data_IF_305477792019
#
_entry.id   IF_305477792019
#
_cell.length_a   1.000
_cell.length_b   1.000
_cell.length_c   1.000
_cell.angle_alpha   90.00
_cell.angle_beta   90.00
_cell.angle_gamma   90.00
#
_symmetry.space_group_name_H-M   'P 1'
#
loop_
_entity.id
_entity.type
_entity.pdbx_description
1 polymer ?
#
# COMPACT_ATOMS: atom_id res chain seq x y z
N UNK A 1 -20.98 26.65 -19.34
CA UNK A 1 -21.63 25.26 -18.47
C UNK A 1 -21.14 25.24 -17.22
N UNK A 2 -21.43 25.44 -15.64
CA UNK A 2 -21.24 24.61 -14.99
C UNK A 2 -19.88 23.26 -14.96
N UNK A 3 -19.12 23.83 -14.47
CA UNK A 3 -18.15 22.25 -13.93
C UNK A 3 -18.87 21.23 -12.97
N UNK A 4 -18.82 19.85 -13.99
CA UNK A 4 -18.81 18.82 -12.83
C UNK A 4 -18.31 19.06 -11.52
N UNK A 5 -18.63 18.66 -10.44
CA UNK A 5 -17.88 18.19 -9.14
C UNK A 5 -18.10 16.86 -8.62
N UNK A 6 -16.44 16.89 -8.37
CA UNK A 6 -16.20 15.65 -7.83
C UNK A 6 -15.67 15.28 -6.37
N UNK A 7 -16.38 14.82 -5.62
CA UNK A 7 -15.85 14.81 -4.08
C UNK A 7 -14.98 13.83 -3.58
N UNK A 8 -13.91 13.78 -2.93
CA UNK A 8 -13.23 12.61 -2.54
C UNK A 8 -13.02 12.78 -1.22
N UNK A 9 -13.21 11.45 -0.75
CA UNK A 9 -13.36 11.40 0.96
C UNK A 9 -11.90 11.35 1.15
N UNK A 10 -11.68 12.07 1.93
CA UNK A 10 -10.07 11.78 2.99
C UNK A 10 -9.78 11.49 4.19
N UNK A 11 -10.68 10.36 4.86
CA UNK A 11 -11.13 10.02 5.98
C UNK A 11 -9.78 9.32 6.05
N UNK A 12 -9.09 8.17 5.26
CA UNK A 12 -8.36 7.31 5.35
C UNK A 12 -6.80 8.31 5.54
N UNK A 13 -6.27 9.38 5.53
CA UNK A 13 -5.52 10.51 5.56
C UNK A 13 -5.46 11.15 7.40
N UNK A 14 -6.82 10.88 7.83
CA UNK A 14 -6.77 11.56 8.73
C UNK A 14 -5.75 10.51 9.86
N UNK A 15 -5.79 9.48 10.27
CA UNK A 15 -4.64 9.20 10.89
C UNK A 15 -3.07 9.61 11.07
N UNK A 16 -2.95 9.42 9.45
CA UNK A 16 -0.92 10.36 9.33
C UNK A 16 -1.13 11.65 9.94
N UNK A 17 -2.15 12.64 10.01
CA UNK A 17 -2.59 14.00 10.99
C UNK A 17 -2.38 13.80 12.26
N UNK A 18 -3.25 12.88 12.57
CA UNK A 18 -2.75 13.05 14.44
C UNK A 18 -2.09 12.04 15.09
N UNK A 19 -1.22 11.40 14.26
CA UNK A 19 -0.34 10.37 14.96
C UNK A 19 1.23 9.91 14.51
N UNK A 20 0.76 10.63 13.17
CA UNK A 20 2.11 10.68 11.93
C UNK A 20 2.58 9.05 11.46
N UNK A 21 1.32 8.67 11.84
CA UNK A 21 1.33 7.04 11.27
C UNK A 21 0.33 6.92 9.61
N UNK A 22 1.41 6.65 8.70
CA UNK A 22 0.38 6.46 7.55
C UNK A 22 0.46 5.19 7.26
N UNK A 23 -0.89 4.25 7.47
CA UNK A 23 -1.43 3.28 6.54
C UNK A 23 -1.10 3.13 5.13
N UNK A 24 -1.06 1.67 4.74
CA UNK A 24 -0.84 2.00 3.09
C UNK A 24 -2.00 2.75 2.61
N UNK A 25 -3.63 2.74 2.92
CA UNK A 25 -4.72 3.44 1.93
C UNK A 25 -4.50 4.80 2.13
N UNK A 26 -4.04 5.35 3.12
CA UNK A 26 -4.20 6.94 3.40
C UNK A 26 -2.74 7.39 2.70
N UNK A 27 -1.75 7.03 2.87
CA UNK A 27 -0.50 6.19 1.78
C UNK A 27 -0.58 7.12 -0.03
N UNK A 28 -1.44 6.14 0.13
CA UNK A 28 -2.11 5.80 -1.48
C UNK A 28 -2.97 7.14 -1.99
N UNK A 29 -4.02 7.16 -0.57
CA UNK A 29 -4.97 8.50 -1.24
C UNK A 29 -4.02 9.82 -1.21
N UNK A 30 -2.98 9.84 -0.28
CA UNK A 30 -2.10 11.20 -0.25
C UNK A 30 -1.66 11.12 -1.85
N UNK A 31 -1.13 10.33 -2.28
CA UNK A 31 -0.37 10.24 -3.27
C UNK A 31 -0.67 10.99 -4.30
N UNK A 32 -2.03 9.92 -4.76
CA UNK A 32 -3.32 10.28 -5.47
C UNK A 32 -3.34 11.72 -5.73
N UNK A 33 -3.39 12.10 -4.34
CA UNK A 33 -4.34 13.95 -4.50
C UNK A 33 -3.28 14.75 -4.69
N UNK A 34 -1.73 14.40 -4.34
CA UNK A 34 -0.53 15.07 -4.35
C UNK A 34 -0.88 15.11 -6.64
N UNK A 35 -0.92 14.13 -7.13
CA UNK A 35 -0.41 13.93 -8.56
C UNK A 35 -1.74 14.73 -8.97
N UNK A 36 -2.66 14.40 -8.90
CA UNK A 36 -3.99 15.45 -9.28
C UNK A 36 -3.93 16.98 -9.40
N UNK A 37 -3.45 17.30 -8.08
CA UNK A 37 -2.99 18.37 -7.92
C UNK A 37 -2.38 19.08 -8.81
N UNK A 38 -0.86 18.02 -9.41
CA UNK A 38 -0.19 18.73 -10.45
C UNK A 38 -0.73 18.51 -11.93
N UNK A 39 -2.16 18.17 -12.19
CA UNK A 39 -2.86 18.28 -13.35
C UNK A 39 -3.24 19.41 -13.36
N UNK A 40 -2.98 20.05 -14.63
CA UNK A 40 -3.31 21.64 -14.97
C UNK A 40 -5.20 21.39 -15.84
N UNK A 41 -6.02 22.22 -15.46
CA UNK A 41 -6.96 22.37 -16.49
C UNK A 41 -8.25 21.07 -16.26
N UNK A 42 -8.26 20.50 -15.19
CA UNK A 42 -9.32 19.27 -15.12
C UNK A 42 -10.75 20.09 -15.53
N UNK A 43 -11.14 18.84 -16.77
CA UNK A 43 -12.79 19.49 -16.47
C UNK A 43 -13.88 19.00 -15.43
N UNK A 44 -13.51 18.92 -14.50
CA UNK A 44 -14.25 18.97 -13.44
C UNK A 44 -13.57 19.39 -12.29
N UNK A 45 -14.47 20.28 -10.83
CA UNK A 45 -13.53 20.57 -9.78
C UNK A 45 -13.78 19.52 -8.90
N UNK A 46 -12.64 19.49 -8.54
CA UNK A 46 -12.32 18.77 -7.13
C UNK A 46 -12.80 19.09 -5.94
N UNK A 47 -13.50 18.76 -4.80
CA UNK A 47 -13.91 19.30 -3.21
C UNK A 47 -13.27 17.86 -2.64
N UNK A 48 -12.33 18.36 -2.01
CA UNK A 48 -11.84 16.93 -0.57
C UNK A 48 -12.71 16.89 1.01
N UNK A 49 -13.26 15.88 0.85
CA UNK A 49 -14.06 15.67 2.29
C UNK A 49 -13.88 15.04 3.44
N UNK A 50 -13.98 15.43 4.70
CA UNK A 50 -13.41 15.11 5.70
C UNK A 50 -14.55 14.94 6.74
N UNK A 51 -14.44 13.85 7.57
CA UNK A 51 -15.79 13.54 9.01
C UNK A 51 -14.63 13.21 9.99
N UNK A 52 -14.74 14.38 11.03
CA UNK A 52 -14.11 13.91 12.17
C UNK A 52 -14.67 15.04 13.50
N UNK A 53 -14.22 14.79 14.54
CA UNK A 53 -14.41 15.78 15.37
C UNK A 53 -12.97 16.92 15.63
N UNK A 54 -11.97 16.28 15.06
CA UNK A 54 -10.70 16.94 15.76
C UNK A 54 -10.61 18.26 13.88
N UNK A 55 -11.80 18.34 13.17
CA UNK A 55 -11.19 18.97 12.22
C UNK A 55 -10.28 18.78 11.12
N UNK A 56 -9.99 17.61 11.51
CA UNK A 56 -8.38 17.33 10.53
C UNK A 56 -9.17 16.61 9.21
N UNK A 57 -8.36 16.96 8.36
CA UNK A 57 -8.74 16.54 6.37
C UNK A 57 -8.23 16.69 5.33
N UNK A 58 -9.06 17.83 4.44
CA UNK A 58 -8.40 17.83 3.52
C UNK A 58 -7.58 18.86 3.78
N UNK A 59 -8.09 20.26 4.24
CA UNK A 59 -7.03 21.25 4.62
C UNK A 59 -5.71 21.07 5.18
N UNK A 60 -5.24 20.02 5.51
CA UNK A 60 -4.38 19.67 6.22
C UNK A 60 -2.83 19.16 5.14
N UNK A 61 -3.60 18.81 4.04
CA UNK A 61 -2.63 17.94 2.80
C UNK A 61 -2.46 19.26 2.25
N UNK A 62 -2.37 20.54 2.62
CA UNK A 62 -1.87 21.90 1.70
C UNK A 62 -1.87 21.99 0.44
N UNK A 63 -2.56 21.17 -0.53
CA UNK A 63 -3.26 20.78 -1.59
C UNK A 63 -4.52 22.05 -1.70
N UNK A 64 -4.53 22.71 -3.69
CA UNK A 64 -5.17 23.81 -3.34
C UNK A 64 -6.89 23.79 -3.52
N UNK A 65 -6.80 22.36 -3.54
CA UNK A 65 -8.42 21.82 -3.77
C UNK A 65 -9.38 22.53 -2.42
N UNK A 66 -10.70 22.77 -2.99
CA UNK A 66 -11.86 23.13 -1.77
C UNK A 66 -11.78 21.85 -0.85
N UNK A 67 -12.31 22.38 0.16
CA UNK A 67 -12.80 21.25 1.36
C UNK A 67 -13.94 21.70 2.40
N UNK A 68 -14.37 20.69 2.18
CA UNK A 68 -15.61 20.88 3.18
C UNK A 68 -15.05 19.37 4.58
N UNK A 69 -15.83 19.86 5.47
CA UNK A 69 -15.41 19.50 6.63
C UNK A 69 -16.97 18.88 7.63
N UNK A 70 -17.02 18.19 8.02
CA UNK A 70 -18.33 17.51 8.71
C UNK A 70 -18.28 17.30 9.99
N UNK A 71 -18.37 18.01 11.09
CA UNK A 71 -17.84 17.84 12.73
C UNK A 71 -18.58 16.93 13.31
N UNK A 72 -18.74 15.82 12.89
CA UNK A 72 -19.61 14.73 13.21
C UNK A 72 -19.06 13.64 13.75
N UNK A 73 -18.72 12.51 15.25
CA UNK A 73 -18.16 11.69 15.04
C UNK A 73 -18.10 10.47 14.15
N UNK A 74 -17.41 10.07 14.05
CA UNK A 74 -17.37 8.50 13.16
C UNK A 74 -17.64 7.57 14.04
N UNK A 75 -18.77 7.72 13.99
CA UNK A 75 -19.42 6.97 14.53
C UNK A 75 -20.74 5.57 13.95
N UNK A 76 -20.92 4.47 13.98
CA UNK A 76 -21.28 3.73 12.90
C UNK A 76 -22.63 3.96 13.04
N UNK A 77 -23.81 4.57 14.61
CA UNK A 77 -24.58 5.34 14.38
C UNK A 77 -24.81 6.58 13.79
N UNK A 78 -24.31 7.43 13.41
CA UNK A 78 -24.42 8.65 12.53
C UNK A 78 -24.30 8.41 11.70
N UNK A 79 -23.04 7.37 11.10
CA UNK A 79 -22.90 7.24 9.74
C UNK A 79 -24.05 6.50 9.07
N UNK A 80 -24.65 5.61 10.05
CA UNK A 80 -26.12 4.82 9.20
C UNK A 80 -27.33 5.99 9.21
N UNK A 81 -26.97 7.32 9.73
CA UNK A 81 -28.38 8.26 9.40
C UNK A 81 -27.77 8.96 7.73
N UNK A 82 -26.40 8.88 7.69
CA UNK A 82 -25.92 9.62 6.57
C UNK A 82 -26.58 8.61 4.83
N UNK A 83 -26.61 7.34 5.69
CA UNK A 83 -27.26 6.39 4.66
C UNK A 83 -28.68 6.30 4.49
N UNK A 84 -29.15 6.82 5.33
CA UNK A 84 -31.15 7.68 5.65
C UNK A 84 -31.27 8.78 4.60
N UNK A 85 -30.58 9.29 4.83
CA UNK A 85 -30.73 11.42 4.12
C UNK A 85 -29.66 11.49 3.72
N UNK A 86 -30.02 12.11 2.55
CA UNK A 86 -28.86 12.92 1.45
C UNK A 86 -28.39 14.28 2.02
N UNK A 87 -28.25 13.92 3.68
CA UNK A 87 -27.24 14.94 4.43
C UNK A 87 -25.89 15.25 3.90
N UNK A 88 -24.90 15.01 3.02
CA UNK A 88 -23.69 15.21 2.45
C UNK A 88 -23.82 15.83 1.21
N UNK A 89 -24.94 15.39 0.20
CA UNK A 89 -25.09 15.93 -0.73
C UNK A 89 -25.64 17.50 -0.61
N UNK A 90 -26.64 17.59 0.44
CA UNK A 90 -27.55 18.68 0.59
C UNK A 90 -26.77 19.90 1.07
N UNK A 91 -25.52 19.55 1.30
CA UNK A 91 -24.32 20.35 1.66
C UNK A 91 -23.05 20.61 0.89
N UNK A 92 -22.61 19.45 0.10
CA UNK A 92 -21.95 19.54 -1.00
C UNK A 92 -21.83 19.50 -2.35
N UNK A 93 -23.48 18.91 -2.64
CA UNK A 93 -23.29 19.18 -4.10
C UNK A 93 -23.27 18.72 -5.48
N UNK A 94 -22.65 17.68 -4.97
CA UNK A 94 -21.81 16.59 -5.70
C UNK A 94 -22.38 15.77 -6.94
N UNK A 95 -21.64 16.03 -8.11
CA UNK A 95 -22.17 15.15 -8.96
C UNK A 95 -21.70 13.32 -9.11
N UNK A 96 -20.14 13.54 -8.56
CA UNK A 96 -19.59 11.99 -8.16
C UNK A 96 -18.99 12.18 -6.75
N UNK A 97 -19.06 11.04 -5.95
CA UNK A 97 -18.36 10.29 -4.99
C UNK A 97 -17.09 9.70 -5.29
N UNK A 98 -15.83 9.93 -4.89
CA UNK A 98 -14.90 8.99 -4.82
C UNK A 98 -14.32 8.71 -3.69
N UNK A 99 -14.50 7.28 -3.22
CA UNK A 99 -14.17 6.76 -2.08
C UNK A 99 -12.88 5.94 -2.25
N UNK A 100 -11.67 6.50 -1.50
CA UNK A 100 -10.29 5.89 -1.74
C UNK A 100 -10.03 4.98 -0.89
N UNK A 101 -10.84 4.08 -0.35
CA UNK A 101 -11.15 3.13 0.31
C UNK A 101 -12.30 1.71 0.15
N UNK A 102 -12.11 1.12 0.68
CA UNK A 102 -13.12 -0.13 0.64
C UNK A 102 -14.79 0.15 0.78
N UNK A 103 -14.76 1.02 1.74
CA UNK A 103 -16.57 1.21 2.16
C UNK A 103 -16.79 2.55 2.70
N UNK A 104 -17.58 3.42 2.71
CA UNK A 104 -18.27 4.44 3.22
C UNK A 104 -19.43 4.51 3.61
N UNK A 105 -19.92 4.86 4.35
CA UNK A 105 -21.73 4.87 4.65
C UNK A 105 -22.30 6.36 3.94
N UNK A 106 -22.86 5.81 2.49
CA UNK A 106 -23.39 6.91 1.67
C UNK A 106 -25.16 6.71 1.66
N UNK A 107 -25.57 7.80 1.05
CA UNK A 107 -26.94 7.64 1.01
C UNK A 107 -27.13 6.73 -0.47
N UNK A 108 -26.59 7.28 -1.76
CA UNK A 108 -25.87 7.72 -3.10
C UNK A 108 -25.16 6.75 -3.80
N UNK A 109 -25.17 5.25 -3.04
CA UNK A 109 -23.86 4.67 -3.78
C UNK A 109 -23.63 4.46 -4.84
N UNK A 110 -24.88 4.24 -6.11
CA UNK A 110 -24.68 4.70 -7.38
C UNK A 110 -23.88 5.96 -8.17
N UNK A 111 -23.92 7.26 -7.66
CA UNK A 111 -22.72 8.20 -7.59
C UNK A 111 -21.12 7.97 -7.19
N UNK A 112 -21.39 6.61 -6.46
CA UNK A 112 -20.06 6.71 -6.28
C UNK A 112 -18.77 5.82 -7.08
N UNK A 113 -17.80 5.94 -6.96
CA UNK A 113 -16.21 5.40 -7.41
C UNK A 113 -15.38 5.05 -5.97
N UNK A 114 -15.94 3.22 -5.94
CA UNK A 114 -14.53 3.28 -5.02
C UNK A 114 -13.41 2.57 -5.22
N UNK A 115 -12.37 3.33 -4.89
CA UNK A 115 -11.02 2.32 -4.70
C UNK A 115 -11.10 0.95 -3.59
N UNK A 116 -11.53 0.18 -4.06
CA UNK A 116 -11.20 -1.27 -3.59
C UNK A 116 -10.03 -2.09 -3.72
N UNK A 117 -8.69 -1.86 -2.82
CA UNK A 117 -7.30 -2.73 -2.50
C UNK A 117 -7.35 -3.67 -3.39
N UNK A 118 -8.12 -4.58 -2.10
CA UNK A 118 -7.87 -6.17 -2.92
C UNK A 118 -9.42 -6.76 -1.81
N UNK A 119 -9.53 -7.66 -1.74
CA UNK A 119 -10.49 -8.90 -1.19
C UNK A 119 -9.52 -9.79 -0.30
N UNK A 120 -8.85 -9.06 -0.12
CA UNK A 120 -8.54 -9.94 1.37
C UNK A 120 -9.36 -10.43 2.50
N UNK A 121 -10.20 -9.35 3.10
CA UNK A 121 -11.19 -9.40 4.12
C UNK A 121 -11.78 -10.75 3.71
N UNK A 122 -12.17 -11.13 2.80
CA UNK A 122 -13.05 -12.44 2.70
C UNK A 122 -12.43 -13.55 2.77
N UNK A 123 -10.74 -13.54 2.68
CA UNK A 123 -10.08 -15.31 2.31
C UNK A 123 -9.38 -15.12 3.80
N UNK A 124 -8.71 -14.20 4.59
CA UNK A 124 -8.19 -14.23 5.68
C UNK A 124 -9.18 -13.50 6.71
N UNK A 125 -8.99 -14.73 8.05
CA UNK A 125 -9.66 -14.37 9.11
C UNK A 125 -8.49 -13.39 9.87
N UNK A 126 -8.49 -12.50 9.62
CA UNK A 126 -7.22 -12.01 10.94
C UNK A 126 -8.26 -11.32 12.22
N UNK A 127 -7.94 -11.68 13.74
CA UNK A 127 -8.77 -10.77 14.22
C UNK A 127 -8.77 -9.71 14.89
N UNK A 128 -8.26 -8.47 13.36
CA UNK A 128 -8.11 -7.42 13.63
C UNK A 128 -9.55 -7.25 12.93
N UNK A 129 -10.71 -6.49 13.54
CA UNK A 129 -11.33 -5.41 13.61
C UNK A 129 -12.72 -6.01 11.91
N UNK A 130 -13.33 -7.08 12.30
CA UNK A 130 -15.10 -7.04 11.68
C UNK A 130 -14.21 -7.70 10.26
N UNK A 131 -13.73 -8.53 10.00
CA UNK A 131 -13.81 -9.21 8.74
C UNK A 131 -15.13 -9.46 8.41
N UNK A 132 -16.10 -10.15 9.24
CA UNK A 132 -17.22 -10.68 9.25
C UNK A 132 -18.22 -9.90 8.83
N UNK A 133 -18.17 -8.57 9.31
CA UNK A 133 -18.46 -7.26 9.13
C UNK A 133 -18.82 -6.69 7.77
N UNK A 134 -17.39 -6.96 7.43
CA UNK A 134 -16.93 -6.18 5.35
C UNK A 134 -17.72 -7.05 5.01
N UNK A 135 -17.56 -8.53 5.25
CA UNK A 135 -18.00 -9.90 4.29
C UNK A 135 -19.68 -9.46 3.77
N UNK A 136 -20.49 -8.66 5.01
CA UNK A 136 -22.01 -8.47 5.14
C UNK A 136 -21.91 -7.05 4.05
N UNK A 137 -20.96 -5.54 4.24
CA UNK A 137 -21.48 -4.54 4.02
C UNK A 137 -20.88 -4.28 2.38
N UNK A 138 -19.67 -4.64 2.64
CA UNK A 138 -18.82 -4.60 1.03
C UNK A 138 -19.37 -4.90 -0.27
N UNK A 139 -19.78 -5.80 -0.19
CA UNK A 139 -20.20 -6.49 -1.69
C UNK A 139 -21.54 -5.94 -2.01
N UNK A 140 -22.50 -6.20 -0.82
CA UNK A 140 -23.89 -4.86 -1.50
C UNK A 140 -23.79 -3.58 -1.93
N UNK A 141 -22.75 -2.74 -0.99
CA UNK A 141 -22.48 -1.56 -1.41
C UNK A 141 -21.81 -1.89 -2.83
N UNK A 142 -20.55 -2.15 -2.86
CA UNK A 142 -19.63 -1.77 -4.08
C UNK A 142 -20.57 -2.29 -5.82
N UNK A 143 -21.52 -3.38 -5.38
CA UNK A 143 -22.54 -4.03 -6.57
C UNK A 143 -23.54 -2.71 -6.59
N UNK A 144 -23.48 -1.61 -6.13
CA UNK A 144 -24.32 -1.00 -5.94
C UNK A 144 -23.61 0.78 -6.63
N UNK A 145 -22.40 0.79 -6.44
CA UNK A 145 -21.55 2.05 -6.78
C UNK A 145 -21.20 1.67 -7.97
N UNK A 146 -20.98 3.29 -8.75
CA UNK A 146 -21.12 3.56 -9.89
C UNK A 146 -20.17 2.82 -11.20
N UNK A 147 -18.78 2.82 -10.03
CA UNK A 147 -17.67 1.96 -10.92
C UNK A 147 -16.54 2.13 -9.29
N UNK A 148 -15.63 0.93 -9.89
CA UNK A 148 -14.55 0.22 -8.75
C UNK A 148 -13.12 0.74 -9.66
N UNK A 149 -12.58 1.56 -8.89
CA UNK A 149 -11.04 1.22 -9.22
C UNK A 149 -10.29 0.01 -8.57
N UNK A 150 -9.31 -0.37 -8.91
CA UNK A 150 -8.20 -1.51 -7.96
C UNK A 150 -7.05 -1.65 -8.90
N UNK A 151 -5.81 -2.19 -7.95
CA UNK A 151 -4.56 -1.50 -8.40
C UNK A 151 -3.69 -2.56 -8.61
N UNK A 152 -4.40 -3.83 -9.51
CA UNK A 152 -3.88 -5.39 -10.03
C UNK A 152 -4.83 -5.91 -10.78
N UNK A 153 -4.54 -6.58 -11.52
CA UNK A 153 -5.42 -7.62 -12.75
C UNK A 153 -5.91 -8.84 -11.57
N UNK A 154 -4.68 -9.28 -10.97
CA UNK A 154 -5.09 -10.33 -9.42
C UNK A 154 -6.33 -9.61 -8.56
N UNK A 155 -6.25 -8.57 -7.78
CA UNK A 155 -7.34 -7.95 -7.15
C UNK A 155 -8.59 -8.09 -7.84
N UNK A 156 -8.50 -7.37 -9.25
CA UNK A 156 -9.85 -7.32 -10.33
C UNK A 156 -10.24 -8.79 -10.22
N UNK A 157 -9.63 -9.44 -10.72
CA UNK A 157 -9.94 -11.19 -10.43
C UNK A 157 -10.50 -11.82 -9.45
N UNK A 158 -9.89 -11.32 -8.43
CA UNK A 158 -10.89 -11.55 -6.68
C UNK A 158 -11.65 -10.98 -6.39
N UNK A 159 -11.66 -9.70 -6.73
CA UNK A 159 -12.77 -9.22 -6.95
C UNK A 159 -14.02 -9.62 -7.05
N UNK A 160 -14.09 -9.67 -8.43
CA UNK A 160 -14.88 -10.47 -9.89
C UNK A 160 -15.06 -11.89 -8.78
N UNK A 161 -14.32 -12.98 -8.73
CA UNK A 161 -14.75 -14.05 -8.42
C UNK A 161 -15.91 -13.50 -7.14
N UNK A 162 -15.31 -13.35 -5.71
CA UNK A 162 -15.74 -13.36 -4.33
C UNK A 162 -16.93 -12.58 -4.50
N UNK A 163 -17.15 -11.91 -4.91
CA UNK A 163 -18.03 -10.74 -4.73
C UNK A 163 -19.28 -10.57 -5.82
N UNK A 164 -18.86 -11.17 -7.19
CA UNK A 164 -19.70 -11.53 -8.24
C UNK A 164 -20.09 -9.68 -9.02
N UNK A 165 -19.38 -9.23 -8.93
CA UNK A 165 -19.13 -7.68 -9.69
C UNK A 165 -19.23 -7.88 -10.95
N UNK A 166 -20.01 -7.23 -11.82
CA UNK A 166 -19.10 -6.85 -13.05
C UNK A 166 -18.05 -6.50 -13.50
N UNK A 167 -17.38 -7.35 -14.37
CA UNK A 167 -15.69 -6.95 -14.85
C UNK A 167 -15.46 -5.45 -15.23
N UNK A 168 -16.89 -5.12 -16.09
CA UNK A 168 -16.96 -4.02 -17.07
C UNK A 168 -16.85 -2.96 -15.55
N UNK A 169 -17.58 -2.76 -14.92
CA UNK A 169 -17.39 -1.71 -13.72
C UNK A 169 -16.44 -1.85 -13.08
N UNK A 170 -15.05 -2.40 -13.49
CA UNK A 170 -13.66 -2.53 -12.64
C UNK A 170 -12.56 -1.86 -13.45
N UNK A 171 -12.22 -0.77 -13.29
CA UNK A 171 -10.75 -0.57 -13.53
C UNK A 171 -9.85 -0.53 -13.01
N UNK A 172 -8.37 -1.44 -13.66
CA UNK A 172 -7.31 -1.14 -12.62
C UNK A 172 -6.29 -0.29 -13.44
N UNK A 173 -6.09 0.53 -12.08
CA UNK A 173 -5.26 1.63 -11.85
C UNK A 173 -3.96 1.13 -11.12
N UNK A 174 -2.83 0.90 -11.47
CA UNK A 174 -1.58 0.95 -11.07
C UNK A 174 -0.91 1.89 -10.41
N UNK A 175 -0.96 1.73 -8.86
CA UNK A 175 -0.02 2.69 -8.29
C UNK A 175 1.27 2.95 -8.41
N UNK A 176 1.37 4.49 -8.08
CA UNK A 176 3.06 4.50 -8.61
C UNK A 176 4.34 4.26 -7.45
N UNK A 177 5.13 4.26 -7.52
CA UNK A 177 6.16 4.75 -6.87
C UNK A 177 6.64 6.47 -6.97
N UNK A 178 7.26 6.94 -5.79
CA UNK A 178 7.82 8.14 -5.48
C UNK A 178 9.77 8.71 -6.27
N UNK A 179 9.76 8.47 -7.45
CA UNK A 179 10.76 8.51 -7.79
C UNK A 179 11.83 9.51 -7.43
N UNK A 180 11.20 10.69 -7.30
CA UNK A 180 12.21 11.40 -6.37
C UNK A 180 12.61 11.29 -4.98
N UNK A 181 12.07 9.78 -4.28
CA UNK A 181 12.64 9.47 -3.18
C UNK A 181 13.50 8.49 -3.24
N UNK A 182 12.70 7.23 -4.25
CA UNK A 182 13.27 6.27 -4.28
C UNK A 182 13.92 6.00 -5.75
N UNK A 183 14.69 5.81 -5.74
CA UNK A 183 15.84 6.13 -6.80
C UNK A 183 17.08 5.08 -6.32
N UNK A 184 18.00 5.08 -7.66
CA UNK A 184 18.87 4.25 -7.28
C UNK A 184 20.31 5.17 -6.61
N UNK A 185 20.65 5.04 -5.30
CA UNK A 185 22.14 5.50 -4.92
C UNK A 185 23.04 5.04 -4.14
N UNK A 186 24.34 5.55 -4.06
CA UNK A 186 25.26 4.48 -3.26
C UNK A 186 25.19 5.29 -2.04
N UNK A 187 25.04 4.12 -1.52
CA UNK A 187 24.82 4.62 0.40
C UNK A 187 25.84 3.60 1.25
N UNK A 188 27.23 4.98 1.69
CA UNK A 188 27.84 4.41 2.22
C UNK A 188 27.59 3.42 3.73
N UNK A 189 28.08 2.95 4.43
CA UNK A 189 27.95 2.68 5.53
C UNK A 189 28.36 3.75 6.93
N UNK A 190 29.28 4.58 6.91
CA UNK A 190 28.95 6.15 7.35
C UNK A 190 27.17 6.52 7.66
N UNK A 191 27.03 6.41 6.30
CA UNK A 191 25.38 7.12 5.79
C UNK A 191 24.17 6.33 6.52
N UNK A 192 24.44 4.97 6.26
CA UNK A 192 23.70 4.37 7.37
C UNK A 192 23.72 4.89 8.78
N UNK A 193 24.28 4.08 9.32
CA UNK A 193 24.85 4.37 10.94
C UNK A 193 24.50 6.61 11.39
N UNK A 194 24.27 7.25 10.14
CA UNK A 194 24.57 8.24 11.47
C UNK A 194 23.11 8.85 10.70
N UNK A 195 22.41 8.53 9.40
CA UNK A 195 20.70 8.76 9.52
C UNK A 195 19.89 7.55 10.34
N UNK A 196 20.36 6.58 10.53
CA UNK A 196 19.43 5.06 10.84
C UNK A 196 19.78 4.97 12.45
N UNK A 197 18.64 4.87 13.32
CA UNK A 197 18.79 4.63 14.53
C UNK A 197 19.59 3.43 15.08
N UNK A 198 20.18 2.54 14.64
CA UNK A 198 20.87 1.56 15.00
C UNK A 198 22.24 1.04 14.11
N UNK A 199 23.26 0.51 15.25
CA UNK A 199 24.68 0.44 14.61
C UNK A 199 24.48 -1.31 13.73
N UNK A 200 24.78 -0.87 12.75
CA UNK A 200 25.30 -2.13 11.41
C UNK A 200 26.45 -2.98 12.13
N UNK A 201 26.61 -4.24 12.61
CA UNK A 201 27.42 -4.71 12.84
C UNK A 201 28.45 -5.22 11.76
N UNK A 202 27.94 -5.87 10.48
CA UNK A 202 28.19 -6.41 9.49
C UNK A 202 28.19 -5.36 8.36
N UNK A 203 29.05 -6.07 6.93
CA UNK A 203 29.28 -4.89 5.94
C UNK A 203 27.70 -4.59 5.01
N UNK A 204 27.13 -5.94 5.28
CA UNK A 204 25.76 -6.35 4.94
C UNK A 204 24.28 -6.40 5.64
N UNK A 205 23.14 -6.10 5.40
CA UNK A 205 21.66 -6.34 5.42
C UNK A 205 20.77 -6.83 4.60
N UNK A 206 20.04 -7.92 5.14
CA UNK A 206 19.07 -8.19 5.10
C UNK A 206 17.82 -7.76 5.30
N UNK A 207 16.82 -7.07 3.95
CA UNK A 207 15.90 -5.76 4.83
C UNK A 207 14.21 -6.48 4.36
N UNK A 208 13.89 -6.30 5.50
CA UNK A 208 12.39 -7.06 5.70
C UNK A 208 11.28 -5.69 5.71
N UNK A 209 10.20 -5.18 5.05
CA UNK A 209 9.50 -3.72 5.28
C UNK A 209 8.08 -4.57 5.66
N UNK A 210 7.58 -5.00 7.04
CA UNK A 210 6.33 -5.61 7.40
C UNK A 210 5.67 -5.09 8.78
N UNK A 211 4.52 -5.31 8.92
CA UNK A 211 3.22 -5.15 10.19
C UNK A 211 3.34 -6.88 10.47
N UNK A 212 2.60 -6.46 11.82
CA UNK A 212 1.76 -7.53 13.09
C UNK A 212 0.90 -8.12 11.95
N UNK A 213 0.90 -8.48 10.91
CA UNK A 213 -0.24 -9.40 10.19
C UNK A 213 0.72 -10.73 9.66
N UNK A 214 0.26 -11.95 10.11
CA UNK A 214 0.35 -13.58 9.67
C UNK A 214 0.39 -13.76 8.22
N UNK A 215 -0.24 -12.97 7.22
CA UNK A 215 -0.09 -12.75 5.97
C UNK A 215 1.61 -13.18 5.34
N UNK A 216 1.96 -11.76 5.98
CA UNK A 216 3.41 -11.04 5.77
C UNK A 216 4.33 -12.13 5.84
N UNK A 217 4.46 -13.37 6.75
CA UNK A 217 5.53 -14.30 6.89
C UNK A 217 6.60 -13.37 8.20
N UNK A 218 6.81 -13.03 8.47
CA UNK A 218 7.65 -11.79 8.90
C UNK A 218 8.75 -12.91 9.89
N UNK A 219 7.73 -13.56 10.87
CA UNK A 219 7.90 -14.75 11.99
C UNK A 219 8.61 -15.74 10.91
N UNK A 220 8.33 -16.32 9.70
CA UNK A 220 8.94 -17.30 9.66
C UNK A 220 10.36 -16.95 8.59
N UNK A 221 10.62 -15.58 8.25
CA UNK A 221 11.31 -14.87 7.72
C UNK A 221 12.33 -15.11 8.59
N UNK A 222 12.20 -14.41 10.03
CA UNK A 222 13.05 -14.31 11.06
C UNK A 222 13.57 -15.85 11.60
N UNK A 223 12.71 -16.91 11.72
CA UNK A 223 13.00 -18.29 12.42
C UNK A 223 14.07 -19.11 10.71
N UNK A 224 13.98 -18.31 9.81
CA UNK A 224 14.76 -19.08 8.91
C UNK A 224 16.08 -18.28 9.29
N UNK A 225 16.23 -16.50 9.28
CA UNK A 225 17.30 -16.25 9.76
C UNK A 225 18.19 -16.76 10.58
N UNK A 226 17.74 -17.23 11.70
CA UNK A 226 17.79 -17.97 13.20
C UNK A 226 18.53 -19.37 12.88
N UNK A 227 18.05 -20.33 11.83
CA UNK A 227 18.69 -21.92 11.28
C UNK A 227 19.24 -20.81 10.61
N UNK A 228 19.67 -20.09 9.17
CA UNK A 228 20.67 -19.62 8.51
C UNK A 228 22.11 -19.36 8.95
N UNK A 229 21.71 -18.38 10.35
CA UNK A 229 22.92 -18.41 11.44
C UNK A 229 23.71 -19.14 12.21
N UNK A 230 23.17 -20.46 11.91
CA UNK A 230 24.08 -21.52 12.46
C UNK A 230 24.74 -21.98 11.73
N UNK A 231 24.83 -21.81 10.77
CA UNK A 231 25.80 -22.42 9.64
C UNK A 231 26.53 -21.32 8.89
N UNK A 232 25.70 -19.99 8.87
CA UNK A 232 26.83 -18.70 8.47
C UNK A 232 27.67 -17.89 8.81
N UNK A 233 29.02 -17.83 8.47
CA UNK A 233 29.70 -17.26 8.93
C UNK A 233 30.71 -16.16 7.72
N UNK A 234 30.84 -14.92 7.81
CA UNK A 234 29.82 -13.79 8.69
C UNK A 234 28.48 -13.79 8.01
N UNK A 235 27.83 -13.41 8.61
CA UNK A 235 25.90 -13.18 9.23
C UNK A 235 26.22 -11.82 8.64
N UNK A 236 25.31 -12.04 7.92
CA UNK A 236 25.02 -10.52 7.11
C UNK A 236 23.19 -10.14 8.15
N UNK A 237 23.67 -8.71 8.95
CA UNK A 237 22.76 -8.20 10.03
C UNK A 237 20.80 -8.67 9.02
N UNK A 238 19.81 -8.60 9.74
CA UNK A 238 18.49 -8.49 9.52
C UNK A 238 18.19 -7.63 9.99
N UNK A 239 17.41 -6.53 8.89
CA UNK A 239 16.89 -5.38 9.23
C UNK A 239 15.31 -5.43 9.21
N UNK A 240 14.59 -4.96 10.07
CA UNK A 240 13.09 -5.05 9.91
C UNK A 240 11.97 -4.19 9.95
N UNK A 241 11.47 -2.95 9.33
CA UNK A 241 11.02 -2.44 9.44
C UNK A 241 9.35 -2.98 9.84
N UNK A 242 9.21 -2.64 11.37
CA UNK A 242 8.22 -3.73 11.82
C UNK A 242 8.30 -3.02 13.14
N UNK A 243 7.07 -2.49 13.35
CA UNK A 243 6.69 -1.76 14.82
C UNK A 243 6.39 -2.08 15.73
N UNK A 244 5.95 -3.08 16.21
CA UNK A 244 5.22 -4.56 16.76
C UNK A 244 5.42 -5.49 16.50
N UNK A 245 6.26 -6.45 16.58
CA UNK A 245 7.03 -7.45 16.84
C UNK A 245 5.90 -8.22 17.71
N UNK A 246 5.60 -9.54 17.60
CA UNK A 246 5.11 -10.32 18.62
C UNK A 246 5.66 -10.80 19.88
N UNK A 247 5.71 -10.24 21.37
CA UNK A 247 6.65 -10.78 22.36
C UNK A 247 7.14 -12.15 22.28
N UNK A 248 6.58 -13.00 21.99
CA UNK A 248 7.10 -14.39 21.86
C UNK A 248 8.26 -14.24 20.71
N UNK A 249 8.28 -13.70 19.78
CA UNK A 249 9.31 -13.78 18.64
C UNK A 249 10.40 -13.09 19.32
N UNK A 250 10.27 -11.48 20.01
CA UNK A 250 11.18 -10.98 20.43
C UNK A 250 11.86 -11.57 21.76
N UNK A 251 11.11 -12.36 22.22
CA UNK A 251 11.94 -13.29 23.44
C UNK A 251 12.53 -14.30 22.93
N UNK A 252 12.36 -14.85 21.70
CA UNK A 252 12.85 -16.44 21.26
C UNK A 252 14.29 -15.37 20.66
N UNK A 253 14.50 -14.33 20.26
CA UNK A 253 15.55 -13.69 19.54
C UNK A 253 16.68 -13.74 20.97
N UNK A 254 15.49 -13.17 21.89
CA UNK A 254 16.76 -12.50 22.99
C UNK A 254 17.83 -13.51 23.16
N UNK A 255 16.96 -15.15 23.02
CA UNK A 255 17.98 -16.25 23.71
C UNK A 255 19.28 -16.42 22.59
N UNK A 256 19.32 -16.05 21.12
CA UNK A 256 19.52 -16.70 20.40
C UNK A 256 20.96 -16.12 20.15
N UNK A 257 21.81 -16.62 19.35
CA UNK A 257 23.42 -16.02 19.38
C UNK A 257 23.52 -14.69 18.51
N UNK A 258 22.72 -14.63 17.58
CA UNK A 258 22.38 -13.37 16.71
C UNK A 258 21.31 -12.24 16.73
N UNK A 259 21.28 -12.43 18.51
CA UNK A 259 20.38 -11.45 18.63
C UNK A 259 20.50 -9.94 18.49
N UNK A 260 21.84 -9.71 18.06
CA UNK A 260 22.37 -8.61 18.46
C UNK A 260 22.48 -8.07 16.92
N UNK A 261 22.46 -9.05 15.72
CA UNK A 261 22.37 -8.99 14.54
C UNK A 261 20.98 -8.84 13.67
N UNK A 262 19.22 -8.90 14.61
CA UNK A 262 17.88 -8.68 14.63
C UNK A 262 18.21 -7.20 14.70
N UNK A 263 17.61 -6.14 13.76
CA UNK A 263 17.16 -5.19 13.99
C UNK A 263 15.73 -4.78 13.78
N UNK A 264 14.68 -4.38 14.55
CA UNK A 264 13.31 -3.73 14.21
C UNK A 264 13.47 -2.35 14.08
N UNK A 265 12.91 -1.67 13.81
CA UNK A 265 13.11 -0.20 13.16
C UNK A 265 11.32 0.00 13.05
N UNK A 266 11.00 1.11 13.49
CA UNK A 266 9.90 1.98 13.47
C UNK A 266 9.82 3.08 13.07
N UNK A 267 8.79 4.09 12.65
CA UNK A 267 9.06 5.23 12.50
C UNK A 267 9.44 5.69 11.61
N UNK A 268 9.92 4.74 10.32
CA UNK A 268 11.14 5.22 8.96
C UNK A 268 10.22 6.31 8.75
N UNK A 269 11.11 7.63 8.32
CA UNK A 269 10.51 8.26 7.05
C UNK A 269 11.05 7.58 5.96
N UNK A 270 10.12 8.03 4.72
CA UNK A 270 10.16 7.43 3.61
C UNK A 270 11.95 7.52 2.82
N UNK A 271 12.36 8.64 3.02
CA UNK A 271 13.77 9.13 3.03
C UNK A 271 14.76 8.40 3.64
N UNK A 272 15.12 7.70 5.00
CA UNK A 272 15.23 6.74 5.85
C UNK A 272 14.75 5.40 5.12
N UNK A 273 13.58 5.06 4.40
CA UNK A 273 13.20 3.91 3.98
C UNK A 273 13.93 3.63 2.61
N UNK A 274 14.33 4.65 1.96
CA UNK A 274 14.95 4.84 0.40
C UNK A 274 16.38 4.13 0.82
N UNK A 275 17.03 5.21 1.94
CA UNK A 275 18.70 4.96 2.26
C UNK A 275 18.69 3.13 2.57
N UNK A 276 17.61 2.76 3.44
CA UNK A 276 17.83 1.25 3.96
C UNK A 276 17.34 0.41 2.46
N UNK A 277 16.66 1.02 1.72
CA UNK A 277 16.50 -0.17 0.27
C UNK A 277 17.58 0.01 -0.55
N UNK A 278 18.36 0.88 -0.51
CA UNK A 278 19.76 1.43 -1.21
C UNK A 278 20.82 0.55 -0.83
N UNK A 279 20.89 0.51 0.51
CA UNK A 279 22.01 -0.31 1.20
C UNK A 279 22.06 -1.78 1.83
N UNK A 280 20.76 -2.08 0.96
CA UNK A 280 20.37 -3.71 1.15
C UNK A 280 20.77 -4.24 0.64
N UNK A 281 21.93 -5.95 0.70
CA UNK A 281 21.82 -6.93 -0.16
C UNK A 281 20.71 -7.27 -0.58
N UNK A 282 19.52 -7.79 -0.01
CA UNK A 282 18.10 -8.18 -0.40
C UNK A 282 17.59 -7.89 0.54
N UNK A 283 15.99 -7.50 -0.49
CA UNK A 283 14.52 -7.24 0.18
C UNK A 283 13.95 -8.70 0.09
N UNK A 284 13.65 -9.21 1.65
CA UNK A 284 12.96 -10.18 1.60
C UNK A 284 11.51 -9.38 1.99
N UNK A 285 10.56 -10.29 1.42
CA UNK A 285 9.01 -9.87 1.12
C UNK A 285 7.67 -11.40 1.00
N UNK A 286 8.54 -12.24 1.96
CA UNK A 286 7.50 -13.60 1.74
C UNK A 286 6.01 -13.54 1.77
N UNK A 287 5.23 -12.80 2.09
CA UNK A 287 3.70 -12.18 1.67
C UNK A 287 3.27 -13.36 0.95
N UNK A 288 2.00 -13.69 1.47
CA UNK A 288 1.11 -14.51 1.10
C UNK A 288 -0.04 -14.08 0.30
N UNK A 289 -0.49 -12.72 -0.03
CA UNK A 289 -1.36 -12.38 -0.18
C UNK A 289 -1.20 -10.69 -0.48
N UNK A 290 -0.90 -9.92 -1.62
CA UNK A 290 -0.83 -8.43 -1.05
C UNK A 290 -1.70 -7.86 -2.44
N UNK A 291 -2.61 -6.89 -2.40
CA UNK A 291 -3.30 -6.11 -3.29
C UNK A 291 -2.41 -5.67 -4.46
N UNK A 292 -1.57 -4.73 -4.12
CA UNK A 292 0.04 -4.46 -5.10
C UNK A 292 1.09 -5.18 -4.90
N UNK A 293 1.80 -4.66 -3.76
CA UNK A 293 2.85 -4.64 -3.28
C UNK A 293 4.10 -3.43 -3.39
N UNK A 294 3.88 -2.43 -2.79
CA UNK A 294 4.34 -1.20 -2.84
C UNK A 294 5.78 -1.26 -2.10
N UNK A 295 6.17 -2.09 -1.86
CA UNK A 295 7.69 -2.18 -1.18
C UNK A 295 8.44 -3.05 -2.15
N UNK A 296 7.91 -4.23 -3.20
CA UNK A 296 8.80 -4.54 -4.21
C UNK A 296 8.88 -3.71 -5.13
N UNK A 297 8.06 -2.83 -5.29
CA UNK A 297 7.96 -1.10 -6.15
C UNK A 297 9.17 -0.67 -6.08
N UNK A 298 9.14 0.04 -4.73
CA UNK A 298 10.17 1.01 -3.82
C UNK A 298 11.36 0.17 -3.70
N UNK A 299 11.60 -1.04 -3.54
CA UNK A 299 12.72 -1.52 -3.90
C UNK A 299 13.92 -1.99 -5.00
N UNK A 300 12.45 -2.05 -6.30
CA UNK A 300 12.84 -2.43 -7.44
C UNK A 300 13.49 -1.45 -7.56
N UNK A 301 12.82 0.23 -7.39
CA UNK A 301 12.92 1.52 -8.08
C UNK A 301 14.55 1.93 -7.34
N UNK A 302 15.22 1.64 -6.22
CA UNK A 302 15.98 1.74 -5.79
C UNK A 302 17.54 0.65 -6.20
N UNK A 303 17.11 -0.20 -6.89
CA UNK A 303 18.19 -1.28 -7.27
C UNK A 303 18.58 -2.18 -6.31
N UNK A 304 17.22 -2.54 -5.36
CA UNK A 304 17.50 -3.43 -4.37
C UNK A 304 17.49 -4.95 -5.22
N UNK A 305 17.82 -5.97 -4.93
CA UNK A 305 17.56 -7.59 -5.58
C UNK A 305 16.00 -7.76 -4.66
N UNK A 306 15.20 -8.22 -5.28
CA UNK A 306 14.16 -8.57 -4.50
C UNK A 306 13.86 -9.83 -4.50
N UNK A 307 13.58 -10.38 -2.85
CA UNK A 307 12.93 -12.02 -2.73
C UNK A 307 11.53 -11.98 -2.33
N UNK A 308 10.54 -12.63 -3.06
CA UNK A 308 9.28 -12.75 -2.75
C UNK A 308 8.64 -14.05 -2.85
N UNK A 309 7.41 -13.96 -2.83
CA UNK A 309 6.39 -15.31 -2.96
C UNK A 309 5.70 -15.00 -4.53
N UNK A 310 5.70 -16.12 -5.24
CA UNK A 310 5.15 -16.17 -7.04
C UNK A 310 3.46 -16.16 -6.80
N UNK A 311 3.23 -15.48 -6.28
CA UNK A 311 1.74 -15.27 -5.63
C UNK A 311 0.82 -13.82 -5.48
N UNK A 312 -0.77 -14.03 -5.42
CA UNK A 312 -1.55 -12.62 -5.82
C UNK A 312 -1.09 -11.77 -6.60
N UNK A 313 -0.83 -10.10 -6.64
CA UNK A 313 -0.30 -9.01 -6.76
C UNK A 313 1.42 -9.04 -7.39
N UNK A 314 2.34 -9.73 -6.32
CA UNK A 314 3.54 -9.97 -6.75
C UNK A 314 4.08 -10.52 -7.61
N UNK A 315 2.94 -11.53 -8.17
CA UNK A 315 3.74 -12.17 -9.63
C UNK A 315 3.57 -11.13 -10.42
N UNK A 316 2.81 -10.43 -10.31
CA UNK A 316 2.28 -9.53 -11.75
C UNK A 316 2.97 -8.40 -11.55
N UNK A 317 3.43 -7.60 -10.24
CA UNK A 317 4.06 -6.08 -9.97
C UNK A 317 5.99 -6.50 -10.23
N UNK A 318 6.05 -7.60 -9.69
CA UNK A 318 7.66 -8.64 -9.68
C UNK A 318 8.36 -9.19 -11.07
N UNK A 319 7.06 -9.72 -12.02
CA UNK A 319 7.52 -10.12 -13.04
C UNK A 319 8.63 -11.12 -13.15
N UNK A 320 9.31 -11.53 -13.84
CA UNK A 320 10.54 -12.16 -14.12
C UNK A 320 11.89 -11.55 -13.38
N UNK A 321 11.72 -10.22 -12.95
CA UNK A 321 12.80 -9.24 -12.02
C UNK A 321 13.07 -9.54 -11.27
N UNK A 322 12.68 -10.25 -10.19
CA UNK A 322 12.73 -10.49 -8.85
C UNK A 322 13.04 -11.88 -8.49
N UNK A 323 13.61 -12.65 -7.60
CA UNK A 323 14.01 -13.86 -6.91
C UNK A 323 12.81 -14.27 -5.95
N UNK A 324 11.72 -15.59 -6.86
CA UNK A 324 11.08 -16.69 -5.84
C UNK A 324 11.11 -17.01 -5.17
N UNK A 325 10.62 -17.58 -4.21
CA UNK A 325 10.32 -18.04 -2.88
C UNK A 325 9.59 -19.77 -3.69
N UNK A 326 10.03 -21.01 -3.18
CA UNK A 326 9.40 -21.91 -3.69
C UNK A 326 8.73 -22.47 -2.26
N UNK A 327 7.97 -23.11 -2.32
CA UNK A 327 7.85 -24.20 -0.68
C UNK A 327 8.53 -25.38 -0.74
N UNK A 328 8.65 -26.04 0.57
CA UNK A 328 8.25 -25.25 2.10
C UNK A 328 9.17 -23.94 1.63
N UNK A 329 8.26 -22.83 2.05
CA UNK A 329 8.60 -21.35 2.54
C UNK A 329 9.97 -21.87 2.88
N UNK A 330 9.91 -21.97 3.87
CA UNK A 330 11.21 -21.45 5.04
C UNK A 330 12.33 -22.38 4.45
N UNK A 331 12.50 -23.56 4.01
CA UNK A 331 13.74 -23.88 3.29
C UNK A 331 14.14 -23.03 2.48
N UNK A 332 12.97 -22.72 1.55
CA UNK A 332 13.51 -21.55 0.24
C UNK A 332 14.44 -19.87 0.82
N UNK A 333 13.44 -19.75 1.58
CA UNK A 333 14.24 -18.43 2.82
C UNK A 333 15.52 -18.56 2.59
N UNK A 334 16.12 -20.26 3.39
CA UNK A 334 16.88 -20.21 3.85
C UNK A 334 18.07 -20.35 2.54
N UNK A 335 17.34 -20.98 1.61
CA UNK A 335 18.52 -20.97 0.38
C UNK A 335 18.90 -19.63 -0.06
N UNK A 336 17.92 -19.06 -0.14
CA UNK A 336 17.73 -17.74 -0.84
C UNK A 336 19.26 -16.74 0.15
N UNK A 337 18.94 -16.95 1.30
CA UNK A 337 20.04 -16.23 2.34
C UNK A 337 21.16 -16.70 2.32
N UNK A 338 21.67 -17.99 1.99
CA UNK A 338 22.38 -18.32 1.59
C UNK A 338 23.26 -17.79 0.23
N UNK A 339 22.69 -18.01 -0.55
CA UNK A 339 22.60 -17.48 -1.92
C UNK A 339 23.29 -16.12 -1.75
N UNK A 340 22.58 -15.40 -1.17
CA UNK A 340 23.21 -13.59 -1.25
C UNK A 340 23.98 -13.29 -0.64
N UNK A 341 24.54 -14.46 0.15
CA UNK A 341 25.74 -14.22 1.49
C UNK A 341 26.69 -14.76 0.59
N UNK A 342 26.81 -15.69 0.16
CA UNK A 342 28.19 -16.14 -0.74
C UNK A 342 28.68 -15.00 -1.62
N UNK A 343 27.94 -13.97 -2.29
CA UNK A 343 28.12 -13.22 -3.70
C UNK A 343 28.35 -13.91 -4.84
N UNK A 344 27.30 -15.46 -4.93
CA UNK A 344 27.44 -16.30 -5.61
C UNK A 344 26.45 -16.53 -6.82
N UNK A 345 25.69 -14.88 -7.03
CA UNK A 345 24.62 -14.63 -7.76
C UNK A 345 24.97 -13.36 -7.96
N UNK A 346 25.15 -13.34 -9.77
CA UNK A 346 25.02 -12.27 -10.17
C UNK A 346 23.74 -11.34 -10.66
N UNK A 347 23.27 -10.31 -9.72
CA UNK A 347 22.16 -9.78 -9.53
C UNK A 347 21.85 -8.82 -10.67
N UNK A 348 23.22 -8.39 -11.35
CA UNK A 348 23.02 -7.06 -12.13
C UNK A 348 21.63 -7.16 -13.45
N UNK A 349 21.71 -8.13 -13.70
CA UNK A 349 20.37 -8.21 -14.81
C UNK A 349 19.30 -7.89 -14.23
N UNK A 350 18.74 -8.65 -13.18
CA UNK A 350 17.45 -8.52 -12.67
C UNK A 350 17.57 -6.79 -12.27
N UNK A 351 18.19 -6.49 -11.50
CA UNK A 351 18.50 -5.18 -10.33
C UNK A 351 18.21 -4.17 -11.93
N UNK A 352 19.02 -4.14 -12.80
CA UNK A 352 18.61 -3.27 -14.22
C UNK A 352 17.10 -3.18 -14.72
N UNK A 353 16.91 -4.63 -14.86
CA UNK A 353 15.55 -4.95 -15.34
C UNK A 353 14.59 -4.44 -14.77
N UNK A 354 14.76 -4.60 -12.55
CA UNK A 354 13.82 -4.30 -11.95
C UNK A 354 13.67 -2.62 -11.85
N UNK A 355 14.72 -1.77 -11.65
CA UNK A 355 15.09 -0.41 -12.30
C UNK A 355 14.01 -0.04 -13.21
N UNK A 356 14.24 -0.45 -14.17
CA UNK A 356 13.11 -0.27 -15.73
C UNK A 356 11.57 -0.28 -15.65
N UNK A 357 11.52 -1.84 -14.98
CA UNK A 357 10.14 -2.39 -14.89
C UNK A 357 9.50 -0.73 -13.93
N UNK A 358 9.54 -0.41 -13.01
CA UNK A 358 9.68 0.71 -11.71
C UNK A 358 9.22 1.69 -12.43
N UNK A 359 9.85 2.18 -13.42
CA UNK A 359 9.73 3.38 -13.91
C UNK A 359 8.82 3.42 -14.81
N UNK A 360 8.07 2.46 -14.86
CA UNK A 360 6.85 2.27 -15.70
C UNK A 360 5.53 2.45 -14.72
N UNK A 361 5.67 2.58 -13.41
CA UNK A 361 5.05 3.14 -12.14
C UNK A 361 5.11 4.29 -11.49
N UNK A 362 4.33 5.09 -11.97
CA UNK A 362 4.21 6.80 -12.03
C UNK A 362 3.13 7.07 -11.24
N UNK A 363 2.91 7.67 -9.97
CA UNK A 363 1.93 8.56 -9.65
C UNK A 363 1.06 9.24 -10.80
N UNK A 364 1.89 9.98 -11.51
CA UNK A 364 1.43 10.86 -12.50
C UNK A 364 0.36 9.84 -13.53
N UNK A 365 0.95 8.84 -14.03
CA UNK A 365 -0.17 8.00 -14.63
C UNK A 365 -1.35 7.49 -14.34
N UNK A 366 -1.32 7.05 -12.59
CA UNK A 366 -1.82 6.51 -11.94
C UNK A 366 -3.18 7.86 -11.89
N UNK A 367 -2.61 9.17 -11.94
CA UNK A 367 -3.44 10.24 -11.24
C UNK A 367 -4.17 10.22 -12.85
N UNK A 368 -4.00 10.05 -14.16
CA UNK A 368 -3.73 10.51 -15.48
C UNK A 368 -5.29 9.24 -15.88
N UNK A 369 -4.91 8.09 -15.59
CA UNK A 369 -5.72 7.01 -15.78
C UNK A 369 -7.26 6.87 -14.97
N UNK A 370 -6.98 7.74 -13.01
CA UNK A 370 -7.86 7.85 -12.51
C UNK A 370 -9.28 8.99 -13.27
N UNK A 371 -8.11 10.47 -13.75
CA UNK A 371 -9.03 10.94 -13.89
C UNK A 371 -10.06 11.05 -15.18
N UNK A 372 -9.65 9.71 -16.50
CA UNK A 372 -10.26 9.08 -17.00
C UNK A 372 -11.17 8.10 -16.77
N UNK A 373 -11.30 7.74 -15.33
CA UNK A 373 -12.54 6.87 -15.32
C UNK A 373 -13.39 8.12 -14.57
N UNK A 374 -13.04 9.17 -13.94
CA UNK A 374 -13.79 10.22 -13.68
C UNK A 374 -14.27 11.02 -14.92
N UNK A 375 -13.81 11.34 -15.75
CA UNK A 375 -14.56 12.07 -16.76
C UNK A 375 -15.64 11.03 -17.63
N UNK A 376 -15.21 9.53 -17.70
CA UNK A 376 -16.43 8.55 -18.26
C UNK A 376 -17.72 8.67 -17.24
N UNK A 377 -17.55 8.55 -16.08
CA UNK A 377 -18.25 8.11 -14.94
C UNK A 377 -19.30 9.48 -14.95
N UNK A 378 -18.57 10.59 -15.44
CA UNK A 378 -19.41 12.01 -15.51
C UNK A 378 -20.44 12.29 -16.57
N UNK A 379 -19.69 11.40 -17.21
CA UNK A 379 -20.00 12.18 -18.80
C UNK A 379 -21.51 10.71 -19.22
N UNK A 380 -21.69 10.30 -18.64
CA UNK A 380 -22.86 8.71 -18.77
C UNK A 380 -23.52 9.12 -17.71
N UNK A 381 -23.74 9.99 -16.81
CA UNK A 381 -24.49 10.75 -16.02
C UNK A 381 -25.45 11.30 -17.08
N UNK A 382 -24.90 11.54 -18.32
CA UNK A 382 -25.53 13.05 -18.68
C UNK A 382 -26.67 11.90 -19.81
N UNK A 383 -26.17 10.51 -20.18
CA UNK A 383 -26.68 9.59 -21.34
C UNK A 383 -28.21 9.15 -20.50
N UNK A 384 -28.29 9.17 -19.17
CA UNK A 384 -29.56 9.06 -18.49
C UNK A 384 -30.59 9.67 -18.14
N UNK A 385 -30.72 10.92 -18.52
CA UNK A 385 -31.33 12.07 -18.44
C UNK A 385 -32.22 12.46 -19.88
N UNK A 386 -31.83 12.19 -20.95
CA UNK A 386 -32.74 11.88 -22.51
C UNK A 386 -33.44 11.07 -22.54
#
# INVERSE_FOLDING_TARGET
>A
MKKKKLLIDVNSIVPYYVSGKVNGIGRTTLELLQALADIDNLPFEIELYSQNMKGIGGRNTGLHFECSHFYLPHREKWNKILTKFPIREWFTGYDIMHIPHNFEYVHCPEKCIVTLHDALFIHIREKAFSHEKMKEIVPPFINQCKHIITCSEYSKRDIVETMKVDPQKISVIYWGVKHEIFFPMQVSKEILVNELPFPLRNTGYFLSVSCNNERKRTNVLVESYLQYSECASPVNDLVLVWSNPPEELTEKISYSKVKDHIHFLSNISDKQLSLLYNGATALFFPSMFEGFGLPLLEGMACGTPIVTCRNSSLDEIGGEVVFYLSDPIDKSIIEMLKMFDTDSVDCRQKVEAGIKRASLFTWERTAEQTVEVYNSCLTDSIRKIC
#
